data_IF_541888863459
#
_entry.id   IF_541888863459
#
_cell.length_a   1.000
_cell.length_b   1.000
_cell.length_c   1.000
_cell.angle_alpha   90.00
_cell.angle_beta   90.00
_cell.angle_gamma   90.00
#
_symmetry.space_group_name_H-M   'P 1'
#
loop_
_entity.id
_entity.type
_entity.pdbx_description
1 polymer ?
#
# COMPACT_ATOMS: atom_id res chain seq x y z
N UNK A 1 -17.27 63.33 19.81
CA UNK A 1 -16.55 61.74 19.56
C UNK A 1 -16.05 61.96 18.29
N UNK A 2 -13.96 61.73 18.28
CA UNK A 2 -13.55 61.47 16.95
C UNK A 2 -13.74 60.49 16.11
N UNK A 3 -13.65 60.82 15.01
CA UNK A 3 -13.38 59.63 14.20
C UNK A 3 -12.40 58.95 13.97
N UNK A 4 -12.56 57.50 14.31
CA UNK A 4 -11.39 56.33 14.01
C UNK A 4 -10.64 56.76 12.54
N UNK A 5 -9.80 57.23 13.12
CA UNK A 5 -8.17 57.51 11.51
C UNK A 5 -8.09 55.57 11.79
N UNK A 6 -8.13 55.46 10.31
CA UNK A 6 -8.23 54.32 9.52
C UNK A 6 -6.60 54.23 9.22
N UNK A 7 -5.70 53.60 9.67
CA UNK A 7 -4.60 53.16 9.59
C UNK A 7 -4.43 52.24 8.30
N UNK A 8 -3.85 52.86 7.23
CA UNK A 8 -3.72 52.36 5.94
C UNK A 8 -2.92 50.94 6.52
N UNK A 9 -3.41 49.74 6.04
CA UNK A 9 -2.84 48.45 5.73
C UNK A 9 -1.61 48.47 5.05
N UNK A 10 -0.53 48.52 4.98
CA UNK A 10 0.69 48.48 4.37
C UNK A 10 0.72 47.20 3.27
N UNK A 11 -0.36 46.46 2.90
CA UNK A 11 -0.61 45.55 1.70
C UNK A 11 -2.03 45.71 0.92
N UNK A 12 -1.55 45.20 -0.25
CA UNK A 12 -2.37 45.47 -1.55
C UNK A 12 -3.24 44.69 -1.10
N UNK A 13 -4.75 45.11 -0.86
CA UNK A 13 -6.24 44.50 -0.52
C UNK A 13 -6.61 42.97 -1.32
N UNK A 14 -5.63 43.03 -2.42
CA UNK A 14 -5.86 41.37 -3.15
C UNK A 14 -4.98 40.95 -4.44
N UNK A 15 -3.31 41.32 -3.68
CA UNK A 15 -2.27 40.43 -4.35
C UNK A 15 -1.36 40.78 -2.99
N UNK A 16 -0.55 39.64 -2.90
CA UNK A 16 0.68 39.35 -2.51
C UNK A 16 1.73 40.04 -2.59
N UNK A 17 2.74 40.85 -1.86
CA UNK A 17 3.85 42.07 -2.07
C UNK A 17 4.67 41.39 -3.29
N UNK A 18 5.04 42.43 -4.38
CA UNK A 18 5.90 42.07 -5.28
C UNK A 18 7.25 41.50 -4.78
N UNK A 19 7.51 40.35 -5.61
CA UNK A 19 8.49 38.83 -5.08
C UNK A 19 8.00 37.88 -4.34
N UNK A 20 6.57 38.25 -3.89
CA UNK A 20 6.05 37.04 -3.60
C UNK A 20 4.98 36.44 -4.47
N UNK A 21 5.23 36.94 -5.78
CA UNK A 21 3.98 36.18 -6.62
C UNK A 21 4.92 34.55 -6.54
N UNK A 22 3.66 33.49 -6.67
CA UNK A 22 3.94 31.98 -6.73
C UNK A 22 4.74 31.70 -8.33
N UNK A 23 5.90 32.27 -8.56
CA UNK A 23 6.81 32.04 -9.91
C UNK A 23 6.48 29.90 -9.64
N UNK A 24 6.35 29.56 -10.64
CA UNK A 24 5.84 28.03 -10.87
C UNK A 24 7.17 27.61 -10.66
N UNK A 25 7.10 26.86 -9.30
CA UNK A 25 8.55 26.36 -8.73
C UNK A 25 8.23 24.98 -9.10
N UNK A 26 8.99 24.69 -10.41
CA UNK A 26 8.91 22.71 -10.43
C UNK A 26 9.02 22.23 -9.30
N UNK A 27 7.94 21.68 -8.43
CA UNK A 27 8.19 20.90 -7.44
C UNK A 27 9.68 20.03 -7.56
N UNK A 28 10.43 20.55 -6.93
CA UNK A 28 11.67 19.55 -6.66
C UNK A 28 11.76 18.32 -7.12
N UNK A 29 12.37 17.52 -7.67
CA UNK A 29 12.77 15.84 -7.81
C UNK A 29 12.87 15.74 -6.22
N UNK A 30 13.67 16.15 -5.72
CA UNK A 30 14.20 16.01 -4.59
C UNK A 30 12.83 15.47 -3.38
N UNK A 31 12.13 16.87 -3.57
CA UNK A 31 10.64 16.76 -2.72
C UNK A 31 9.70 15.91 -3.23
N UNK A 32 9.63 15.11 -4.25
CA UNK A 32 8.96 14.25 -4.82
C UNK A 32 9.99 12.99 -4.05
N UNK A 33 10.54 12.75 -4.08
CA UNK A 33 11.37 11.34 -3.99
C UNK A 33 11.06 10.93 -1.81
N UNK A 34 11.49 12.10 -1.47
CA UNK A 34 11.34 12.63 0.52
C UNK A 34 9.54 12.15 0.06
N UNK A 35 8.76 12.61 -0.13
CA UNK A 35 7.41 12.26 -0.21
C UNK A 35 6.70 10.90 -0.56
N UNK A 36 7.82 10.15 -1.36
CA UNK A 36 7.58 8.84 -1.53
C UNK A 36 7.78 7.74 -0.74
N UNK A 37 9.46 8.22 0.02
CA UNK A 37 9.88 7.45 0.88
C UNK A 37 9.32 7.72 2.24
N UNK A 38 8.57 8.97 2.40
CA UNK A 38 7.91 9.52 3.65
C UNK A 38 6.95 8.14 3.79
N UNK A 39 5.64 8.29 2.33
CA UNK A 39 4.51 7.94 2.04
C UNK A 39 4.98 6.59 2.66
N UNK A 40 5.74 5.78 2.08
CA UNK A 40 5.97 4.28 1.77
C UNK A 40 6.41 3.85 3.61
N UNK A 41 7.67 4.68 4.64
CA UNK A 41 8.15 4.46 5.63
C UNK A 41 6.66 4.63 6.48
N UNK A 42 5.64 5.52 6.42
CA UNK A 42 4.29 5.60 7.24
C UNK A 42 3.44 4.24 6.64
N UNK A 43 3.26 4.11 5.86
CA UNK A 43 2.64 2.97 5.62
C UNK A 43 2.93 1.07 6.25
N UNK A 44 3.94 1.48 6.34
CA UNK A 44 5.15 -0.08 6.44
C UNK A 44 5.80 0.27 8.04
N UNK A 45 5.34 1.06 8.51
CA UNK A 45 5.48 1.23 10.16
C UNK A 45 4.38 -0.06 10.98
N UNK A 46 5.38 -0.62 12.07
CA UNK A 46 3.88 -1.40 12.51
C UNK A 46 4.53 -1.54 13.46
N UNK A 47 3.63 -1.24 14.47
CA UNK A 47 4.20 -0.86 16.48
C UNK A 47 5.42 -0.21 16.52
N UNK A 48 5.34 1.43 15.78
CA UNK A 48 6.67 2.48 15.84
C UNK A 48 7.60 2.30 15.11
N UNK A 49 7.74 1.20 14.44
CA UNK A 49 9.26 0.62 13.50
C UNK A 49 8.79 0.61 12.46
N UNK A 50 9.33 1.43 11.13
CA UNK A 50 9.65 0.50 10.39
C UNK A 50 9.78 -0.88 10.02
N UNK A 51 9.47 -1.93 8.94
CA UNK A 51 9.45 -3.43 8.78
C UNK A 51 8.99 -4.00 7.68
N UNK A 52 9.74 -4.82 7.39
CA UNK A 52 9.65 -5.62 5.64
C UNK A 52 8.02 -6.14 6.47
N UNK A 53 7.63 -5.33 5.12
CA UNK A 53 6.34 -6.65 4.83
C UNK A 53 6.16 -7.85 4.52
N UNK A 54 6.94 -8.39 4.21
CA UNK A 54 7.18 -10.30 4.31
C UNK A 54 7.60 -10.44 5.36
N UNK A 55 8.44 -10.14 6.01
CA UNK A 55 9.26 -11.07 7.42
C UNK A 55 9.31 -9.90 8.60
N UNK A 56 8.97 -8.96 8.84
CA UNK A 56 8.92 -8.19 9.92
C UNK A 56 10.25 -7.56 10.50
N UNK A 57 10.99 -7.71 9.65
CA UNK A 57 12.58 -7.46 9.86
C UNK A 57 12.28 -6.04 10.09
N UNK A 58 12.75 -5.68 11.49
CA UNK A 58 12.69 -4.34 11.68
C UNK A 58 14.06 -3.29 11.57
N UNK A 59 15.07 -3.63 11.16
CA UNK A 59 16.29 -2.99 11.12
C UNK A 59 16.56 -2.51 9.90
N UNK A 60 16.75 -0.97 10.61
CA UNK A 60 16.64 0.27 9.24
C UNK A 60 17.19 0.08 8.40
N UNK A 61 18.82 -0.20 8.73
CA UNK A 61 19.65 -0.18 7.87
C UNK A 61 19.51 -1.72 6.90
N UNK A 62 18.62 -1.99 6.92
CA UNK A 62 18.66 -3.37 6.56
C UNK A 62 17.15 -3.07 5.63
N UNK A 63 16.36 -2.47 5.75
CA UNK A 63 15.34 -1.80 4.88
C UNK A 63 15.22 -0.77 3.59
N UNK A 64 14.93 -1.61 3.00
CA UNK A 64 14.99 -0.62 1.49
C UNK A 64 13.53 -0.43 0.53
N UNK A 65 13.81 0.34 -0.07
CA UNK A 65 12.87 0.79 -0.90
C UNK A 65 12.76 0.08 -2.05
N UNK A 66 11.89 -0.56 -2.44
CA UNK A 66 11.70 -1.67 -3.25
C UNK A 66 10.30 -0.82 -4.22
N UNK A 67 10.48 -0.91 -5.69
CA UNK A 67 9.76 -0.73 -6.70
C UNK A 67 8.81 -1.58 -7.28
N UNK A 68 8.07 -2.11 -7.80
CA UNK A 68 7.10 -3.11 -8.44
C UNK A 68 7.46 -2.64 -9.88
N UNK A 69 7.23 -1.44 -10.37
CA UNK A 69 7.75 -1.33 -11.42
C UNK A 69 8.71 -0.48 -11.57
N UNK A 70 9.55 -0.78 -12.31
CA UNK A 70 10.84 -0.65 -12.29
C UNK A 70 11.14 1.10 -12.30
N UNK A 71 11.85 2.33 -12.00
CA UNK A 71 12.16 3.41 -12.03
C UNK A 71 12.47 3.72 -14.13
N UNK A 72 13.62 2.50 -14.32
CA UNK A 72 13.80 2.61 -15.24
C UNK A 72 12.92 2.68 -16.35
N UNK A 73 11.56 2.19 -15.91
CA UNK A 73 10.13 1.75 -17.10
C UNK A 73 9.49 2.56 -17.15
N UNK A 74 9.51 3.91 -17.60
CA UNK A 74 8.97 5.19 -17.46
C UNK A 74 8.08 4.57 -18.52
N UNK A 75 8.42 3.82 -19.93
CA UNK A 75 7.23 3.66 -21.04
C UNK A 75 6.34 2.22 -20.20
N UNK A 76 6.18 1.66 -19.49
CA UNK A 76 5.62 0.21 -19.05
C UNK A 76 4.76 1.41 -17.87
N UNK A 77 5.49 2.54 -17.36
CA UNK A 77 4.46 3.02 -16.37
C UNK A 77 3.47 3.67 -17.38
N UNK A 78 4.08 4.70 -18.49
CA UNK A 78 3.23 5.35 -19.32
C UNK A 78 2.05 4.53 -20.09
N UNK A 79 2.22 3.06 -19.85
CA UNK A 79 0.99 2.17 -20.42
C UNK A 79 -0.23 1.82 -19.79
N UNK A 80 0.48 1.65 -18.43
CA UNK A 80 -0.03 1.25 -17.57
C UNK A 80 -1.41 2.25 -17.25
N UNK A 81 -0.92 3.72 -17.26
CA UNK A 81 -2.16 4.79 -16.95
C UNK A 81 -3.11 5.09 -18.62
N UNK A 82 -2.16 4.88 -19.47
CA UNK A 82 -3.38 4.65 -20.99
C UNK A 82 -4.22 3.30 -21.19
N UNK A 83 -3.85 2.39 -20.18
CA UNK A 83 -4.81 1.10 -20.21
C UNK A 83 -5.49 1.42 -19.06
N UNK A 84 -5.71 2.32 -18.16
CA UNK A 84 -6.14 2.34 -17.11
C UNK A 84 -6.48 1.28 -15.90
N UNK A 85 -4.51 0.69 -15.72
CA UNK A 85 -4.89 -0.09 -15.35
C UNK A 85 -4.13 0.44 -14.02
N UNK A 86 -3.77 1.68 -13.68
CA UNK A 86 -3.64 2.65 -12.64
C UNK A 86 -3.98 3.74 -13.60
N UNK A 87 -4.33 5.14 -12.22
CA UNK A 87 -5.27 6.07 -12.43
C UNK A 87 -4.06 6.67 -13.26
N UNK A 88 -4.74 7.64 -14.38
CA UNK A 88 -4.10 8.45 -14.69
C UNK A 88 -3.19 9.59 -14.28
N UNK A 89 -4.22 10.02 -12.90
CA UNK A 89 -3.45 11.01 -11.89
C UNK A 89 -2.50 10.71 -10.88
N UNK A 90 -2.09 9.20 -11.47
CA UNK A 90 -0.64 8.84 -10.76
C UNK A 90 0.67 9.74 -11.40
N UNK A 91 1.81 9.91 -10.35
CA UNK A 91 2.72 10.60 -10.29
C UNK A 91 3.79 10.38 -12.04
N UNK A 92 4.19 11.36 -12.51
CA UNK A 92 4.66 10.80 -14.23
C UNK A 92 5.74 9.76 -13.87
N UNK A 93 6.64 9.84 -12.72
CA UNK A 93 7.47 8.70 -12.71
C UNK A 93 7.30 7.96 -11.41
N UNK A 94 7.40 6.62 -11.72
CA UNK A 94 7.59 5.44 -11.34
C UNK A 94 8.18 5.89 -9.57
N UNK A 95 9.08 6.52 -9.92
CA UNK A 95 9.91 6.60 -8.52
C UNK A 95 9.01 7.76 -7.03
N UNK A 96 8.39 8.32 -7.83
CA UNK A 96 7.58 9.33 -7.08
C UNK A 96 5.94 9.09 -6.69
N UNK A 97 5.47 7.59 -7.02
CA UNK A 97 4.39 7.38 -6.99
C UNK A 97 4.65 6.20 -5.91
N UNK A 98 4.52 6.83 -4.43
CA UNK A 98 4.63 5.88 -3.25
C UNK A 98 3.19 4.61 -3.37
N UNK A 99 2.35 4.59 -3.67
CA UNK A 99 1.81 3.04 -4.49
C UNK A 99 2.30 2.08 -5.67
N UNK A 100 3.68 2.86 -5.69
CA UNK A 100 4.60 1.48 -6.93
C UNK A 100 5.70 0.95 -5.79
N UNK A 101 5.93 1.57 -4.51
CA UNK A 101 6.78 1.36 -3.70
C UNK A 101 6.29 0.24 -2.52
N UNK A 102 7.51 -0.14 -1.84
CA UNK A 102 7.34 -1.78 -1.11
C UNK A 102 8.51 -1.14 0.11
N UNK A 103 8.42 -1.06 1.02
CA UNK A 103 9.69 -1.47 2.13
C UNK A 103 9.71 -3.14 2.11
N UNK A 104 11.13 -3.77 1.83
CA UNK A 104 12.06 -4.86 1.95
C UNK A 104 12.80 -4.77 2.70
N UNK A 105 13.16 -5.97 3.59
CA UNK A 105 14.53 -6.09 3.99
C UNK A 105 15.31 -6.47 2.83
N UNK A 106 16.78 -6.36 2.58
CA UNK A 106 17.60 -6.61 1.09
C UNK A 106 17.50 -7.81 0.70
N UNK A 107 17.62 -9.23 1.77
CA UNK A 107 17.13 -10.73 0.77
C UNK A 107 15.89 -11.05 0.43
N UNK A 108 14.77 -10.30 0.87
CA UNK A 108 13.42 -9.99 -0.33
C UNK A 108 13.75 -9.50 -1.09
N UNK A 109 14.06 -7.79 -1.28
CA UNK A 109 14.56 -7.63 -2.13
C UNK A 109 15.04 -7.89 -3.16
N UNK A 110 15.86 -8.30 -3.29
CA UNK A 110 17.26 -9.17 -4.32
C UNK A 110 16.04 -10.70 -4.99
N UNK A 111 15.36 -11.14 -3.95
CA UNK A 111 14.48 -12.11 -4.18
C UNK A 111 13.25 -11.79 -5.44
N UNK A 112 12.89 -10.53 -4.77
CA UNK A 112 11.94 -10.06 -5.69
C UNK A 112 12.53 -9.36 -6.79
N UNK A 113 13.33 -8.69 -6.99
CA UNK A 113 13.94 -8.16 -8.27
C UNK A 113 14.55 -9.52 -9.27
N UNK A 114 15.08 -10.89 -8.22
CA UNK A 114 14.86 -11.87 -9.31
C UNK A 114 14.27 -12.50 -9.91
N UNK A 115 12.98 -12.41 -9.70
CA UNK A 115 11.39 -12.86 -9.89
C UNK A 115 11.43 -14.15 -9.18
N UNK A 116 12.23 -14.35 -7.91
CA UNK A 116 12.18 -15.46 -7.17
C UNK A 116 10.58 -16.08 -6.53
N UNK A 117 9.52 -14.57 -6.59
CA UNK A 117 8.49 -14.65 -6.07
C UNK A 117 7.77 -13.83 -7.00
N UNK A 118 6.22 -13.61 -6.63
CA UNK A 118 5.34 -13.03 -6.76
C UNK A 118 4.34 -12.25 -5.37
N UNK A 119 4.07 -11.60 -5.42
CA UNK A 119 2.67 -10.86 -4.53
C UNK A 119 1.69 -11.01 -5.38
N UNK A 120 0.67 -11.88 -4.92
CA UNK A 120 -0.81 -11.58 -5.26
C UNK A 120 -1.74 -11.10 -4.60
N UNK A 121 -2.77 -10.09 -5.14
CA UNK A 121 -3.79 -9.43 -4.34
C UNK A 121 -4.84 -10.44 -4.88
N UNK A 122 -5.85 -10.93 -3.76
CA UNK A 122 -6.59 -12.03 -3.70
C UNK A 122 -8.15 -11.18 -3.29
N UNK A 123 -8.76 -10.93 -4.31
CA UNK A 123 -9.94 -9.96 -3.74
C UNK A 123 -10.88 -10.63 -2.98
N UNK A 124 -11.14 -12.15 -3.10
CA UNK A 124 -12.33 -12.45 -2.17
C UNK A 124 -11.88 -11.83 -0.60
N UNK A 125 -10.52 -12.29 -0.10
CA UNK A 125 -9.97 -11.79 1.29
C UNK A 125 -9.31 -10.86 1.47
N UNK A 126 -9.16 -10.20 0.44
CA UNK A 126 -8.71 -8.42 -0.01
C UNK A 126 -7.60 -8.76 0.68
N UNK A 127 -6.74 -9.32 0.22
CA UNK A 127 -5.21 -9.35 0.80
C UNK A 127 -3.89 -8.85 0.02
N UNK A 128 -2.99 -9.07 0.36
CA UNK A 128 -1.52 -9.44 -0.49
C UNK A 128 -1.12 -10.98 0.00
N UNK A 129 -0.67 -11.83 -1.13
CA UNK A 129 -0.52 -12.98 -0.28
C UNK A 129 0.91 -13.19 -0.95
N UNK A 130 1.78 -13.75 -0.48
CA UNK A 130 3.42 -14.15 -1.28
C UNK A 130 2.82 -15.16 -1.59
N UNK A 131 3.48 -15.59 -2.63
CA UNK A 131 4.02 -16.52 -3.51
C UNK A 131 5.42 -16.79 -3.93
N UNK A 132 5.71 -18.35 -3.02
CA UNK A 132 6.58 -18.73 -3.51
C UNK A 132 6.80 -19.77 -5.04
N UNK A 133 7.43 -18.88 -6.47
CA UNK A 133 7.07 -19.48 -7.53
C UNK A 133 8.10 -20.43 -7.91
N UNK A 134 9.44 -19.72 -7.39
CA UNK A 134 11.13 -20.62 -7.52
C UNK A 134 11.03 -21.76 -7.01
N UNK A 135 10.08 -22.22 -6.26
CA UNK A 135 9.77 -23.56 -5.13
C UNK A 135 11.25 -23.53 -4.34
N UNK A 136 12.05 -22.28 -4.16
CA UNK A 136 13.05 -22.22 -3.39
C UNK A 136 12.79 -22.57 -1.45
N UNK A 137 13.51 -22.88 -0.67
CA UNK A 137 12.92 -23.81 0.72
C UNK A 137 13.20 -22.83 1.13
N UNK A 138 13.70 -21.41 1.21
CA UNK A 138 13.84 -20.32 2.05
C UNK A 138 12.51 -19.33 2.32
N UNK A 139 12.20 -19.62 0.60
CA UNK A 139 10.88 -18.66 0.71
C UNK A 139 9.63 -19.67 1.19
N UNK A 140 9.45 -21.54 1.37
CA UNK A 140 8.75 -21.69 1.52
C UNK A 140 7.54 -21.15 2.83
N UNK A 141 8.37 -21.21 3.95
CA UNK A 141 8.05 -20.30 5.02
C UNK A 141 6.37 -19.40 4.66
N UNK A 142 7.03 -18.51 3.96
CA UNK A 142 6.01 -17.04 3.46
C UNK A 142 5.16 -17.47 2.56
N UNK A 143 5.04 -18.59 1.78
CA UNK A 143 4.69 -19.00 0.05
C UNK A 143 2.60 -19.04 1.12
N UNK A 144 1.77 -18.30 0.43
CA UNK A 144 0.46 -18.98 0.89
C UNK A 144 0.15 -17.87 1.97
N UNK A 145 0.81 -17.13 1.88
CA UNK A 145 0.44 -16.09 3.80
C UNK A 145 0.27 -14.54 3.19
N UNK A 146 -0.59 -14.00 4.21
CA UNK A 146 -0.74 -12.62 3.55
C UNK A 146 0.31 -11.91 4.41
N UNK A 147 1.20 -11.02 3.55
CA UNK A 147 1.80 -10.28 4.27
C UNK A 147 1.59 -8.62 4.76
N UNK A 148 1.96 -8.15 5.39
CA UNK A 148 1.91 -6.72 5.74
C UNK A 148 1.39 -5.39 4.85
N UNK A 149 0.82 -5.84 3.73
CA UNK A 149 0.19 -4.53 3.16
C UNK A 149 -1.29 -4.05 3.55
N UNK A 150 -1.68 -3.20 4.02
CA UNK A 150 -3.40 -2.94 4.12
C UNK A 150 -3.76 -2.60 2.84
N UNK A 151 -4.91 -3.09 2.66
CA UNK A 151 -5.16 -2.46 1.36
C UNK A 151 -5.99 -1.14 1.73
N UNK A 152 -6.66 -1.17 2.78
CA UNK A 152 -7.55 0.13 3.25
C UNK A 152 -6.87 1.55 3.09
N UNK A 153 -5.11 1.12 3.13
CA UNK A 153 -3.73 2.60 3.02
C UNK A 153 -4.30 3.19 2.03
N UNK A 154 -4.25 4.83 1.96
CA UNK A 154 -4.47 5.69 1.04
C UNK A 154 -3.28 5.25 0.23
N UNK A 155 -2.32 4.80 0.68
CA UNK A 155 -0.12 4.19 -0.30
C UNK A 155 -0.79 3.16 -0.30
N UNK A 156 -1.49 2.17 -0.48
CA UNK A 156 -1.52 0.56 -0.44
C UNK A 156 -1.52 0.43 -1.94
N UNK A 157 -0.66 -0.17 -1.94
CA UNK A 157 0.34 -0.41 -3.68
C UNK A 157 -0.68 -1.03 -4.90
N UNK A 158 -0.82 -0.22 -6.01
CA UNK A 158 -2.14 -0.70 -6.85
C UNK A 158 -1.85 -2.41 -6.91
N UNK A 159 -2.94 -3.21 -6.53
CA UNK A 159 -2.92 -4.36 -7.55
C UNK A 159 -2.46 -4.96 -9.17
N UNK A 160 -3.11 -4.24 -9.60
CA UNK A 160 -2.90 -4.27 -11.30
C UNK A 160 -1.15 -3.95 -11.31
N UNK A 161 -0.28 -3.52 -10.25
CA UNK A 161 0.82 -3.72 -10.61
C UNK A 161 2.02 -4.87 -10.17
N UNK A 162 1.37 -5.93 -9.55
CA UNK A 162 1.40 -7.37 -9.08
C UNK A 162 1.15 -7.84 -10.17
N UNK A 163 -0.01 -7.89 -11.07
CA UNK A 163 -0.35 -8.56 -12.17
C UNK A 163 0.57 -8.68 -13.08
N UNK A 164 1.37 -7.53 -13.42
CA UNK A 164 2.83 -7.50 -14.32
C UNK A 164 4.20 -8.24 -13.53
N UNK A 165 4.15 -7.44 -12.53
CA UNK A 165 5.16 -8.70 -11.56
C UNK A 165 5.20 -9.96 -11.70
N UNK A 166 4.06 -10.65 -11.87
CA UNK A 166 3.56 -11.81 -11.78
C UNK A 166 3.86 -12.58 -13.42
N UNK A 167 3.52 -11.94 -14.15
CA UNK A 167 3.81 -12.47 -15.65
C UNK A 167 5.05 -12.26 -15.87
N UNK A 168 5.95 -11.21 -15.36
CA UNK A 168 7.85 -11.88 -15.03
C UNK A 168 8.11 -12.59 -14.62
N UNK A 169 7.62 -12.77 -13.62
CA UNK A 169 7.90 -14.27 -12.56
C UNK A 169 7.54 -15.59 -13.16
N UNK A 170 6.32 -15.59 -13.76
CA UNK A 170 6.29 -16.68 -14.54
C UNK A 170 6.92 -16.62 -15.97
N UNK A 171 7.18 -15.60 -17.02
CA UNK A 171 8.30 -15.67 -18.22
C UNK A 171 9.08 -15.91 -17.76
N UNK A 172 10.17 -15.56 -16.76
CA UNK A 172 11.47 -15.46 -16.25
C UNK A 172 11.32 -17.41 -15.75
N UNK A 173 10.11 -17.72 -15.56
CA UNK A 173 10.97 -19.23 -14.90
C UNK A 173 9.18 -20.13 -15.53
N UNK A 174 9.35 -20.05 -16.52
CA UNK A 174 8.09 -20.96 -17.66
C UNK A 174 7.90 -22.57 -17.45
N UNK A 175 9.10 -23.03 -16.61
CA UNK A 175 8.83 -24.78 -16.58
C UNK A 175 8.82 -24.59 -14.95
N UNK A 176 8.47 -24.21 -13.82
CA UNK A 176 8.52 -24.56 -12.89
C UNK A 176 6.61 -24.55 -12.77
N UNK A 177 6.23 -25.81 -11.66
CA UNK A 177 4.95 -26.26 -11.30
C UNK A 177 4.75 -25.39 -10.73
N UNK A 178 3.68 -24.86 -11.28
CA UNK A 178 1.74 -24.10 -10.66
C UNK A 178 1.53 -25.01 -9.15
N UNK A 179 3.12 -25.41 -8.53
CA UNK A 179 2.71 -26.05 -6.86
C UNK A 179 3.20 -25.06 -6.19
N UNK A 180 2.81 -24.78 -4.77
CA UNK A 180 1.63 -25.31 -4.13
C UNK A 180 0.20 -24.39 -4.12
N UNK A 181 -0.88 -25.23 -4.14
CA UNK A 181 -1.71 -24.40 -4.13
C UNK A 181 -1.61 -23.43 -2.66
N UNK A 182 -2.71 -22.34 -2.47
CA UNK A 182 -2.58 -21.50 -2.16
C UNK A 182 -3.69 -21.97 -0.69
N UNK A 183 -3.64 -21.69 0.47
CA UNK A 183 -5.17 -21.87 1.27
C UNK A 183 -5.91 -20.85 1.05
N UNK A 184 -7.56 -21.26 0.77
CA UNK A 184 -7.70 -20.43 0.58
C UNK A 184 -8.57 -18.96 1.73
N UNK A 185 -7.80 -19.21 2.54
CA UNK A 185 -8.58 -18.23 3.98
C UNK A 185 -6.97 -16.89 3.76
N UNK A 186 -5.85 -17.36 3.35
CA UNK A 186 -4.57 -16.51 3.27
C UNK A 186 -4.23 -16.08 4.85
N UNK A 187 -3.62 -16.70 5.39
CA UNK A 187 -3.72 -16.65 6.58
C UNK A 187 -2.38 -15.54 6.94
N UNK A 188 -2.64 -14.76 7.74
CA UNK A 188 -1.25 -13.49 8.21
C UNK A 188 0.31 -14.22 8.07
N UNK A 189 1.39 -13.53 7.99
CA UNK A 189 2.23 -14.40 8.49
C UNK A 189 2.60 -14.29 9.73
N UNK A 190 3.88 -15.48 9.68
CA UNK A 190 3.72 -15.54 11.83
C UNK A 190 4.37 -14.34 12.13
N UNK A 191 4.84 -13.71 11.83
CA UNK A 191 5.43 -12.57 12.54
C UNK A 191 4.45 -11.66 12.66
N UNK A 192 3.06 -11.25 11.75
CA UNK A 192 2.19 -10.30 11.90
C UNK A 192 1.23 -10.57 13.07
N UNK A 193 0.93 -12.34 13.40
CA UNK A 193 0.44 -12.79 14.28
C UNK A 193 1.10 -12.72 15.64
N UNK A 194 2.44 -13.30 15.48
CA UNK A 194 2.91 -13.54 16.89
C UNK A 194 3.57 -11.80 17.44
N UNK A 195 3.54 -10.78 16.59
CA UNK A 195 4.02 -9.45 17.31
C UNK A 195 2.29 -8.71 17.60
N UNK A 196 1.07 -9.54 17.51
CA UNK A 196 -0.04 -8.97 17.53
C UNK A 196 -0.42 -7.78 16.45
N UNK A 197 0.59 -7.70 15.46
CA UNK A 197 0.65 -6.45 14.32
C UNK A 197 -1.09 -6.33 14.40
N UNK A 198 -1.72 -7.38 13.83
CA UNK A 198 -2.91 -7.04 13.15
C UNK A 198 -3.92 -7.44 14.33
N UNK A 199 -4.88 -6.57 14.41
CA UNK A 199 -5.98 -6.75 15.25
C UNK A 199 -7.24 -6.99 14.37
N UNK A 200 -7.59 -8.58 14.41
CA UNK A 200 -8.81 -8.90 13.98
C UNK A 200 -10.45 -8.23 14.43
N UNK A 201 -10.51 -7.76 15.44
CA UNK A 201 -11.87 -6.73 15.85
C UNK A 201 -11.54 -5.62 14.71
N UNK A 202 -10.72 -4.68 14.76
CA UNK A 202 -10.70 -3.71 14.31
C UNK A 202 -10.59 -3.93 12.57
N UNK A 203 -10.46 -5.25 12.30
CA UNK A 203 -9.60 -5.55 10.88
C UNK A 203 -8.89 -4.42 10.45
N UNK A 204 -7.51 -4.30 11.18
CA UNK A 204 -6.93 -2.90 11.04
C UNK A 204 -5.09 -3.33 11.26
N UNK A 205 -4.38 -2.98 10.73
CA UNK A 205 -3.09 -2.79 11.69
C UNK A 205 -2.66 -2.09 12.43
N UNK A 206 -1.76 -2.29 13.57
CA UNK A 206 -1.34 -1.37 15.07
C UNK A 206 -0.14 -0.89 14.43
N UNK A 207 -0.03 0.51 14.03
CA UNK A 207 1.25 1.17 13.53
C UNK A 207 1.79 2.10 14.56
N UNK A 208 1.40 2.27 15.77
CA UNK A 208 1.62 3.46 16.83
C UNK A 208 2.56 2.42 17.65
N UNK A 209 3.60 3.04 18.35
CA UNK A 209 4.38 1.98 19.76
C UNK A 209 3.45 1.60 20.87
N UNK A 210 3.41 0.75 20.81
CA UNK A 210 2.88 0.11 22.11
C UNK A 210 3.09 1.47 23.36
N UNK A 211 2.09 1.84 24.01
CA UNK A 211 2.12 2.58 25.18
C UNK A 211 3.26 2.05 26.21
N UNK A 212 4.35 3.26 25.79
CA UNK A 212 5.51 2.65 27.21
C UNK A 212 4.93 2.58 28.60
N UNK A 213 5.40 1.27 29.09
CA UNK A 213 5.21 1.16 30.36
C UNK A 213 6.26 1.28 30.87
N UNK A 214 6.19 2.85 31.39
CA UNK A 214 6.86 3.10 32.15
C UNK A 214 7.30 2.43 33.30
N UNK A 215 7.48 1.49 33.79
CA UNK A 215 7.97 1.06 35.33
C UNK A 215 9.19 0.15 34.91
N UNK A 216 10.37 0.83 34.90
CA UNK A 216 11.55 0.12 34.79
C UNK A 216 11.43 -0.06 36.44
N UNK A 217 11.03 -1.13 36.62
CA UNK A 217 12.41 -2.01 38.07
C UNK A 217 12.17 -3.33 37.87
N UNK A 218 13.29 -3.74 37.73
CA UNK A 218 14.17 -5.12 37.52
C UNK A 218 13.24 -5.73 38.34
N UNK A 219 12.77 -7.00 38.24
CA UNK A 219 13.69 -8.28 38.83
C UNK A 219 13.22 -9.32 37.89
N UNK A 220 13.81 -10.44 37.59
CA UNK A 220 13.66 -11.77 36.82
C UNK A 220 12.38 -12.51 37.40
N UNK A 221 11.37 -12.27 36.08
CA UNK A 221 10.67 -13.93 36.01
C UNK A 221 10.02 -13.97 34.60
N UNK A 222 10.27 -15.00 34.02
CA UNK A 222 9.85 -15.75 33.08
C UNK A 222 7.89 -15.78 33.46
N UNK A 223 7.48 -15.32 33.42
CA UNK A 223 6.35 -15.59 33.02
C UNK A 223 5.34 -15.51 31.69
N UNK A 224 5.18 -16.54 30.83
CA UNK A 224 4.36 -17.03 29.83
C UNK A 224 2.84 -16.88 30.06
N UNK A 225 2.54 -15.50 29.83
CA UNK A 225 1.17 -15.80 30.16
C UNK A 225 0.55 -16.63 28.80
N UNK A 226 0.59 -17.74 28.85
CA UNK A 226 -0.87 -18.78 27.86
C UNK A 226 -2.07 -18.51 28.45
N UNK A 227 -2.19 -17.45 26.99
CA UNK A 227 -3.75 -17.14 27.08
C UNK A 227 -4.50 -18.25 26.69
N UNK A 228 -5.74 -19.05 26.78
CA UNK A 228 -6.27 -20.30 26.02
C UNK A 228 -6.74 -19.96 24.75
N UNK A 229 -6.49 -20.87 23.42
CA UNK A 229 -6.73 -20.98 22.15
C UNK A 229 -8.49 -20.79 22.85
N UNK A 230 -9.28 -19.92 22.48
CA UNK A 230 -10.91 -20.21 21.65
C UNK A 230 -11.05 -20.70 20.27
N UNK A 231 -10.59 -21.26 19.60
CA UNK A 231 -11.78 -21.69 18.01
C UNK A 231 -12.85 -21.72 18.30
N UNK A 232 -13.06 -20.87 17.46
CA UNK A 232 -14.33 -20.49 16.59
C UNK A 232 -14.47 -21.42 15.73
N UNK A 233 -15.56 -22.56 16.28
CA UNK A 233 -16.38 -23.66 15.22
C UNK A 233 -17.52 -22.91 14.06
N UNK A 234 -16.76 -22.81 12.92
CA UNK A 234 -18.09 -22.41 12.06
C UNK A 234 -18.75 -23.73 11.23
N UNK A 235 -19.45 -23.74 11.89
CA UNK A 235 -20.72 -24.69 11.22
C UNK A 235 -20.93 -24.09 9.78
N UNK A 236 -20.34 -25.01 8.28
CA UNK A 236 -20.82 -24.13 7.18
C UNK A 236 -21.55 -25.36 6.02
N UNK A 237 -22.33 -25.90 6.00
CA UNK A 237 -22.86 -26.25 5.81
C UNK A 237 -23.13 -26.52 4.09
N UNK A 238 -21.81 -26.86 2.89
CA UNK A 238 -21.88 -26.14 1.67
C UNK A 238 -20.56 -27.28 0.82
N UNK A 239 -20.84 -28.03 0.47
CA UNK A 239 -19.83 -28.86 -0.87
C UNK A 239 -18.05 -28.74 -0.62
N UNK A 240 -17.65 -29.68 -0.42
CA UNK A 240 -16.24 -29.86 -0.14
C UNK A 240 -15.55 -29.46 -1.05
N UNK A 241 -15.18 -27.96 -1.75
CA UNK A 241 -13.54 -27.87 -2.47
C UNK A 241 -12.52 -28.22 -1.41
N UNK A 242 -11.78 -29.06 -2.09
CA UNK A 242 -10.19 -29.20 -1.20
C UNK A 242 -9.66 -27.89 -0.96
N UNK A 243 -9.38 -27.44 0.35
CA UNK A 243 -9.33 -25.75 0.65
C UNK A 243 -7.85 -25.42 -0.06
N UNK A 244 -7.91 -25.54 -1.05
CA UNK A 244 -6.82 -24.96 -1.78
C UNK A 244 -7.08 -24.43 -2.89
N UNK A 245 -6.60 -22.92 -3.59
CA UNK A 245 -6.64 -22.49 -4.08
C UNK A 245 -5.89 -22.59 -5.05
N UNK A 246 -5.86 -23.29 -6.20
CA UNK A 246 -5.36 -22.67 -7.75
C UNK A 246 -4.47 -21.47 -7.71
N UNK A 247 -3.25 -21.23 -8.01
CA UNK A 247 -2.92 -19.74 -8.25
C UNK A 247 -2.66 -19.69 -10.14
N UNK A 248 -4.15 -19.40 -10.62
CA UNK A 248 -3.88 -18.86 -11.69
C UNK A 248 -4.17 -17.59 -12.27
N UNK A 249 -3.56 -16.93 -13.29
CA UNK A 249 -3.70 -16.36 -14.02
C UNK A 249 -4.37 -15.91 -15.20
N UNK A 250 -5.34 -15.99 -15.33
CA UNK A 250 -5.98 -15.46 -16.58
C UNK A 250 -7.01 -14.00 -16.75
N UNK A 251 -7.84 -14.02 -18.17
CA UNK A 251 -8.41 -12.91 -17.96
C UNK A 251 -9.39 -12.64 -16.95
N UNK A 252 -10.16 -13.42 -16.35
CA UNK A 252 -11.44 -13.14 -15.36
C UNK A 252 -10.57 -12.52 -13.92
N UNK A 253 -9.11 -13.63 -13.36
CA UNK A 253 -8.53 -13.07 -12.06
C UNK A 253 -7.99 -11.76 -12.67
N UNK A 254 -7.35 -11.53 -13.60
CA UNK A 254 -6.93 -10.15 -14.12
C UNK A 254 -8.53 -9.21 -14.42
N UNK A 255 -9.51 -8.96 -14.79
CA UNK A 255 -10.36 -8.74 -14.79
C UNK A 255 -11.21 -7.61 -13.20
N UNK A 256 -11.24 -9.18 -12.42
CA UNK A 256 -11.51 -8.95 -11.12
C UNK A 256 -10.50 -7.96 -10.62
N UNK A 257 -9.06 -8.38 -10.33
CA UNK A 257 -8.59 -7.43 -9.50
C UNK A 257 -8.06 -6.35 -10.32
N UNK A 258 -8.33 -6.03 -11.41
CA UNK A 258 -8.37 -4.42 -12.03
C UNK A 258 -9.60 -3.80 -11.74
N UNK A 259 -11.10 -4.38 -11.10
CA UNK A 259 -12.16 -3.88 -10.76
C UNK A 259 -12.03 -4.01 -9.27
N UNK A 260 -11.35 -4.16 -8.38
CA UNK A 260 -10.84 -4.68 -7.16
C UNK A 260 -10.00 -3.40 -7.16
N UNK A 261 -9.25 -2.95 -7.94
CA UNK A 261 -8.13 -1.96 -7.84
C UNK A 261 -8.85 -0.44 -7.90
N UNK A 262 -9.60 -0.34 -9.04
CA UNK A 262 -10.67 0.75 -9.41
C UNK A 262 -11.43 1.52 -8.13
N UNK A 263 -11.90 0.55 -7.27
CA UNK A 263 -12.41 1.03 -5.70
C UNK A 263 -11.66 0.92 -4.70
N UNK A 264 -10.58 1.13 -4.95
CA UNK A 264 -9.49 1.41 -3.63
C UNK A 264 -9.64 2.13 -3.29
N UNK A 265 -9.51 2.41 -1.71
CA UNK A 265 -9.33 4.00 -1.36
C UNK A 265 -8.11 4.46 -2.14
N UNK A 266 -6.85 3.57 -1.99
CA UNK A 266 -5.65 4.60 -2.40
C UNK A 266 -5.62 4.59 -4.45
N UNK A 267 -6.64 4.23 -5.14
CA UNK A 267 -7.05 4.85 -6.35
C UNK A 267 -7.57 6.06 -6.11
N UNK A 268 -8.70 6.30 -5.05
CA UNK A 268 -9.60 7.51 -5.02
C UNK A 268 -8.37 8.94 -4.38
N UNK A 269 -7.56 8.58 -3.76
CA UNK A 269 -6.36 8.72 -2.77
C UNK A 269 -5.52 9.72 -4.16
N UNK A 270 -5.05 8.72 -4.80
CA UNK A 270 -4.17 9.10 -6.18
C UNK A 270 -4.83 10.26 -6.96
N UNK A 271 -6.29 9.96 -7.11
CA UNK A 271 -7.07 10.74 -7.96
C UNK A 271 -6.92 12.43 -7.38
N UNK A 272 -7.34 12.44 -5.58
CA UNK A 272 -7.22 13.70 -5.50
C UNK A 272 -5.82 14.27 -5.26
N UNK A 273 -5.29 13.95 -4.86
CA UNK A 273 -3.56 14.09 -5.02
C UNK A 273 -3.21 14.44 -6.17
N UNK A 274 -3.65 14.00 -7.69
CA UNK A 274 -3.41 14.46 -8.82
C UNK A 274 -4.24 15.24 -9.66
N UNK A 275 -5.29 15.71 -8.76
CA UNK A 275 -5.84 16.79 -9.68
C UNK A 275 -5.37 18.24 -9.07
N UNK A 276 -5.65 18.89 -10.50
CA UNK A 276 -5.16 20.17 -10.26
C UNK A 276 -6.15 21.03 -9.63
N UNK A 277 -6.29 21.91 -8.76
CA UNK A 277 -6.83 22.92 -7.81
C UNK A 277 -6.87 24.29 -7.97
N UNK A 278 -6.17 24.30 -9.30
CA UNK A 278 -6.04 25.61 -9.68
C UNK A 278 -7.37 26.17 -10.52
N UNK A 279 -8.37 27.26 -9.87
CA UNK A 279 -9.20 27.88 -10.74
C UNK A 279 -9.99 28.55 -9.58
N UNK A 280 -11.34 28.84 -9.75
CA UNK A 280 -12.12 29.43 -8.70
C UNK A 280 -12.55 28.32 -7.37
N UNK A 281 -13.06 28.66 -6.47
CA UNK A 281 -13.36 27.80 -5.28
C UNK A 281 -14.78 27.19 -5.96
N UNK A 282 -15.57 27.45 -6.62
CA UNK A 282 -16.88 27.03 -7.17
C UNK A 282 -16.56 25.93 -8.07
N UNK A 283 -15.44 26.09 -9.00
CA UNK A 283 -14.25 24.92 -9.92
C UNK A 283 -14.14 23.80 -8.99
N UNK A 284 -13.25 24.42 -7.84
CA UNK A 284 -12.72 23.50 -6.90
C UNK A 284 -13.76 22.59 -5.94
N UNK A 285 -14.90 22.83 -5.78
CA UNK A 285 -15.88 22.33 -4.98
C UNK A 285 -16.56 21.65 -5.83
N UNK A 286 -16.84 21.58 -7.36
CA UNK A 286 -17.41 20.74 -8.62
C UNK A 286 -16.23 19.91 -8.73
N UNK A 287 -15.24 19.55 -9.01
CA UNK A 287 -13.58 18.81 -9.12
C UNK A 287 -13.78 17.94 -8.06
N UNK A 288 -14.35 18.23 -6.58
CA UNK A 288 -14.07 17.74 -5.46
C UNK A 288 -15.12 16.74 -5.50
N UNK A 289 -16.56 17.71 -5.75
CA UNK A 289 -18.01 16.49 -5.72
C UNK A 289 -17.55 15.25 -6.90
N UNK A 290 -16.87 15.65 -8.08
CA UNK A 290 -17.14 14.78 -9.01
C UNK A 290 -15.52 13.74 -8.73
N UNK A 291 -14.85 13.86 -8.21
CA UNK A 291 -13.92 12.99 -7.48
C UNK A 291 -14.39 11.89 -6.55
N UNK A 292 -15.17 12.54 -5.62
CA UNK A 292 -15.70 12.01 -4.25
C UNK A 292 -17.08 10.93 -4.56
N UNK A 293 -17.59 11.58 -5.98
CA UNK A 293 -19.21 10.96 -6.21
C UNK A 293 -20.30 10.96 -5.50
N UNK A 294 -20.54 12.29 -4.78
CA UNK A 294 -21.57 12.47 -3.79
C UNK A 294 -22.54 13.08 -5.03
N UNK A 295 -23.60 11.88 -5.28
CA UNK A 295 -24.49 12.13 -5.89
C UNK A 295 -25.17 13.21 -5.29
N UNK A 296 -25.58 14.75 -5.58
CA UNK A 296 -26.27 15.53 -5.07
C UNK A 296 -27.42 15.33 -4.77
N UNK A 297 -28.21 15.65 -3.39
CA UNK A 297 -29.51 15.36 -3.66
C UNK A 297 -30.31 16.39 -4.58
N UNK A 298 -30.98 15.39 -5.39
CA UNK A 298 -31.98 16.42 -6.45
C UNK A 298 -33.11 16.89 -5.38
N UNK A 299 -32.81 18.29 -5.51
CA UNK A 299 -33.50 19.47 -4.90
C UNK A 299 -35.07 19.38 -5.58
#
# INVERSE_FOLDING_TARGET
MAPLSTIPLPLPVNQPPPGYGWEERDMSVLSTTTAFDTGIEQRDTFLGQPRCIICGLAHSILLQHCHIIRDSELHIWSNLKARHWIPSQAKAHPRHEPRDGLLMCIHHHIMFDAYNFFIRFVPDTRKFVFVNYSNEPILQQFHGKAIALDIKDHYAPFPSLFILHEMRVRGFRPFEPIEPDMPDDGPWQDWITSDGVFDNVSDSFKRDSPPDNGDNNNDNSFSTQLQPQHQPTTTSTGDASSGKRRVTLNADVIAEILAATRVMPSWKACQMEGTSWTGTAQENIEKYVSSIGIDSPQR
#
